data_IF_123040494645
#
_entry.id   IF_123040494645
#
_cell.length_a   1.000
_cell.length_b   1.000
_cell.length_c   1.000
_cell.angle_alpha   90.00
_cell.angle_beta   90.00
_cell.angle_gamma   90.00
#
_symmetry.space_group_name_H-M   'P 1'
#
loop_
_entity.id
_entity.type
_entity.pdbx_description
1 polymer ?
#
# COMPACT_ATOMS: atom_id res chain seq x y z
N UNK A 1 16.15 19.06 9.13
CA UNK A 1 16.81 17.57 7.88
C UNK A 1 16.47 18.06 6.59
N UNK A 2 17.11 17.76 5.98
CA UNK A 2 17.00 17.73 4.54
C UNK A 2 16.72 16.06 3.96
N UNK A 3 15.80 15.77 3.62
CA UNK A 3 15.86 14.28 2.83
C UNK A 3 16.81 14.34 1.70
N UNK A 4 18.25 13.73 2.13
CA UNK A 4 18.65 13.49 0.61
C UNK A 4 17.93 12.22 -0.11
N UNK A 5 18.15 13.20 -1.70
CA UNK A 5 17.41 11.92 -2.72
C UNK A 5 18.09 10.87 -2.56
N UNK A 6 17.67 10.19 -3.31
CA UNK A 6 18.15 8.73 -3.65
C UNK A 6 18.39 8.78 -5.03
N UNK A 7 20.01 9.04 -5.31
CA UNK A 7 20.58 9.39 -6.70
C UNK A 7 21.51 7.89 -7.12
N UNK A 8 21.90 7.29 -6.68
CA UNK A 8 22.11 5.98 -6.71
C UNK A 8 21.74 5.41 -6.83
N UNK A 9 21.65 3.95 -8.32
CA UNK A 9 20.96 3.23 -8.81
C UNK A 9 22.27 2.00 -8.75
N UNK A 10 21.74 0.67 -7.82
CA UNK A 10 22.03 -0.78 -8.38
C UNK A 10 21.61 -1.72 -9.19
N UNK A 11 21.92 -2.18 -9.57
CA UNK A 11 21.25 -3.58 -10.48
C UNK A 11 21.66 -5.22 -9.81
N UNK A 12 20.87 -5.61 -9.18
CA UNK A 12 21.12 -6.89 -9.09
C UNK A 12 20.61 -8.35 -9.72
N UNK A 13 21.56 -9.21 -9.91
CA UNK A 13 20.82 -10.01 -10.51
C UNK A 13 21.05 -11.63 -9.61
N UNK A 14 19.39 -12.03 -9.98
CA UNK A 14 19.18 -13.74 -9.20
C UNK A 14 18.50 -14.44 -9.58
N UNK A 15 18.89 -15.33 -9.12
CA UNK A 15 18.25 -16.84 -9.69
C UNK A 15 16.76 -16.42 -9.32
N UNK A 16 15.44 -17.60 -9.97
CA UNK A 16 14.42 -17.30 -9.84
C UNK A 16 14.22 -17.68 -8.64
N UNK A 17 14.95 -18.69 -8.21
CA UNK A 17 14.66 -19.48 -6.78
C UNK A 17 15.12 -18.41 -5.40
N UNK A 18 16.10 -17.50 -6.27
CA UNK A 18 16.30 -16.49 -5.20
C UNK A 18 15.48 -15.42 -4.98
N UNK A 19 14.69 -14.97 -5.86
CA UNK A 19 13.37 -14.32 -5.99
C UNK A 19 12.36 -14.50 -5.16
N UNK A 20 12.28 -15.77 -5.59
CA UNK A 20 10.87 -16.20 -4.71
C UNK A 20 10.95 -16.30 -3.63
N UNK A 21 12.21 -16.69 -2.42
CA UNK A 21 12.57 -16.52 -1.22
C UNK A 21 12.55 -15.46 -1.01
N UNK A 22 12.84 -14.20 -1.71
CA UNK A 22 12.76 -13.12 -1.42
C UNK A 22 11.18 -12.19 -1.16
N UNK A 23 10.72 -12.63 -2.22
CA UNK A 23 9.22 -11.74 -2.44
C UNK A 23 8.13 -12.85 -1.20
N UNK A 24 8.36 -14.49 -1.06
CA UNK A 24 8.22 -15.00 0.81
C UNK A 24 8.55 -13.78 1.64
N UNK A 25 9.64 -13.73 1.72
CA UNK A 25 10.19 -12.77 3.20
C UNK A 25 9.21 -11.68 3.23
N UNK A 26 9.56 -10.17 1.90
CA UNK A 26 8.67 -9.38 1.86
C UNK A 26 6.85 -9.42 2.09
N UNK A 27 6.37 -10.72 1.50
CA UNK A 27 5.21 -11.04 1.80
C UNK A 27 4.75 -11.19 2.96
N UNK A 28 4.81 -12.19 4.06
CA UNK A 28 5.11 -12.23 5.35
C UNK A 28 5.57 -10.78 6.17
N UNK A 29 6.32 -10.47 5.77
CA UNK A 29 6.83 -8.69 6.61
C UNK A 29 5.20 -7.55 6.49
N UNK A 30 4.88 -7.94 5.16
CA UNK A 30 3.50 -6.88 4.61
C UNK A 30 3.76 -5.32 4.51
N UNK A 31 3.47 -4.71 3.70
CA UNK A 31 3.61 -3.26 3.45
C UNK A 31 4.65 -2.68 2.95
N UNK A 32 6.18 -3.38 2.41
CA UNK A 32 7.23 -2.75 2.38
C UNK A 32 7.45 -3.63 0.81
N UNK A 33 8.27 -2.67 0.39
CA UNK A 33 8.88 -2.50 -0.99
C UNK A 33 10.02 -3.50 -1.19
N UNK A 34 10.69 -4.29 -2.01
CA UNK A 34 11.92 -4.69 -2.52
C UNK A 34 13.08 -3.77 -2.16
N UNK A 35 13.33 -2.59 -2.52
CA UNK A 35 14.02 -1.58 -1.93
C UNK A 35 13.83 -1.47 -0.77
N UNK A 36 13.23 -1.47 -0.03
CA UNK A 36 12.91 -0.69 1.16
C UNK A 36 13.76 -2.02 2.26
N UNK A 37 13.17 -3.53 1.68
CA UNK A 37 13.69 -5.04 2.43
C UNK A 37 14.90 -5.03 2.07
N UNK A 38 15.46 -4.81 0.70
CA UNK A 38 16.92 -5.02 0.42
C UNK A 38 17.58 -4.16 1.49
N UNK A 39 17.64 -2.15 1.46
CA UNK A 39 18.27 -1.46 2.07
C UNK A 39 18.20 -1.80 3.99
N UNK A 40 17.39 -2.59 4.37
CA UNK A 40 16.74 -2.62 5.57
C UNK A 40 17.78 -3.98 6.01
N UNK A 41 17.84 -5.12 5.08
CA UNK A 41 18.22 -6.00 5.62
C UNK A 41 19.76 -5.96 5.47
N UNK A 42 20.11 -5.29 3.94
CA UNK A 42 21.78 -4.87 4.34
C UNK A 42 22.07 -3.92 5.27
N UNK A 43 21.65 -3.35 5.63
CA UNK A 43 21.97 -2.38 6.59
C UNK A 43 21.62 -2.67 8.13
N UNK A 44 21.27 -4.16 8.43
CA UNK A 44 20.88 -4.48 9.50
C UNK A 44 19.73 -3.53 10.51
N UNK A 45 18.81 -3.17 9.85
CA UNK A 45 18.18 -2.11 9.85
C UNK A 45 16.40 -3.40 10.55
N UNK A 46 15.85 -2.96 11.50
CA UNK A 46 14.28 -3.48 12.48
C UNK A 46 13.18 -4.05 10.94
N UNK A 47 13.54 -4.87 10.52
CA UNK A 47 12.31 -5.17 9.45
C UNK A 47 11.05 -5.53 10.27
N UNK A 48 9.69 -4.61 10.57
CA UNK A 48 9.03 -4.79 11.59
C UNK A 48 7.89 -5.64 10.78
N UNK A 49 7.02 -6.33 10.76
CA UNK A 49 6.15 -6.84 10.35
C UNK A 49 5.00 -5.82 10.56
N UNK A 50 3.85 -5.53 9.42
CA UNK A 50 3.36 -4.58 9.28
C UNK A 50 1.71 -5.36 9.12
N UNK A 51 0.43 -5.23 10.00
CA UNK A 51 -0.91 -5.89 9.87
C UNK A 51 -1.39 -5.18 7.87
N UNK A 52 -0.86 -4.00 7.96
CA UNK A 52 -0.89 -3.87 6.57
C UNK A 52 -0.04 -4.60 5.21
N UNK A 53 -0.91 -5.26 4.19
CA UNK A 53 -0.51 -5.86 3.28
C UNK A 53 -0.22 -5.19 2.45
N UNK A 54 0.90 -5.43 1.06
CA UNK A 54 0.92 -4.64 -0.14
C UNK A 54 0.35 -4.18 -0.76
N UNK A 55 -1.03 -5.30 -1.18
CA UNK A 55 -2.27 -5.48 -1.80
C UNK A 55 -3.19 -4.39 -1.00
N UNK A 56 -3.49 -4.09 -0.15
CA UNK A 56 -4.76 -3.68 1.21
C UNK A 56 -4.15 -2.19 0.94
N UNK A 57 -2.53 -1.98 0.65
CA UNK A 57 -2.22 -0.45 0.39
C UNK A 57 -2.56 -0.05 -0.95
N UNK A 58 -2.47 -0.82 -1.76
CA UNK A 58 -2.47 -0.51 -3.09
C UNK A 58 -4.34 -0.37 -3.51
N UNK A 59 -5.35 -1.47 -2.82
CA UNK A 59 -6.24 -0.93 -2.76
C UNK A 59 -6.14 0.54 -2.17
N UNK A 60 -5.96 0.91 -1.11
CA UNK A 60 -6.49 2.11 -0.32
C UNK A 60 -6.12 3.07 -1.33
N UNK A 61 -4.72 2.72 -2.20
CA UNK A 61 -4.30 4.21 -2.69
C UNK A 61 -5.27 4.43 -4.09
N UNK A 62 -5.87 2.95 -4.77
CA UNK A 62 -7.18 3.15 -5.55
C UNK A 62 -8.07 3.89 -5.73
N UNK A 63 -8.72 3.59 -3.82
CA UNK A 63 -9.84 4.27 -3.80
C UNK A 63 -9.61 5.65 -3.61
N UNK A 64 -8.27 6.14 -3.01
CA UNK A 64 -8.43 7.18 -2.88
C UNK A 64 -7.84 8.34 -4.29
N UNK A 65 -7.45 7.80 -4.95
CA UNK A 65 -7.70 8.43 -6.13
C UNK A 65 -8.47 8.59 -7.15
N UNK A 66 -9.38 7.58 -6.69
CA UNK A 66 -10.80 7.48 -7.50
C UNK A 66 -11.66 9.13 -6.20
N UNK A 67 -11.77 8.64 -5.49
CA UNK A 67 -12.32 9.88 -4.18
C UNK A 67 -11.97 11.53 -4.66
N UNK A 68 -10.13 11.61 -4.52
CA UNK A 68 -9.59 13.32 -5.03
C UNK A 68 -10.28 13.53 -6.09
N UNK A 69 -10.51 12.30 -7.94
CA UNK A 69 -10.50 12.96 -8.86
C UNK A 69 -12.06 13.40 -9.01
N UNK A 70 -13.13 12.73 -8.13
CA UNK A 70 -14.60 13.37 -7.86
C UNK A 70 -14.39 14.35 -7.13
N UNK A 71 -14.14 14.63 -5.52
CA UNK A 71 -13.49 15.82 -5.42
C UNK A 71 -13.26 17.00 -5.87
N UNK A 72 -12.50 16.92 -7.19
CA UNK A 72 -12.11 17.63 -7.97
C UNK A 72 -12.43 18.31 -9.11
N UNK A 73 -13.38 17.35 -9.22
CA UNK A 73 -14.88 17.36 -10.30
C UNK A 73 -16.01 18.31 -9.92
N UNK A 74 -16.23 17.71 -8.23
CA UNK A 74 -17.29 18.87 -7.75
C UNK A 74 -16.56 20.17 -7.44
N UNK A 75 -15.02 20.35 -7.10
CA UNK A 75 -14.67 21.65 -6.86
C UNK A 75 -14.61 22.16 -8.08
N UNK A 76 -14.68 21.87 -9.36
CA UNK A 76 -14.97 22.53 -10.47
C UNK A 76 -16.26 22.81 -11.06
N UNK A 77 -17.31 22.48 -9.88
CA UNK A 77 -18.37 23.18 -10.32
C UNK A 77 -19.10 21.69 -11.39
N UNK A 78 -18.45 20.98 -11.30
CA UNK A 78 -19.02 19.69 -12.52
C UNK A 78 -20.40 18.82 -11.63
N UNK A 79 -21.16 18.46 -12.45
CA UNK A 79 -22.29 17.48 -11.86
C UNK A 79 -22.10 16.30 -11.70
N UNK A 80 -22.67 16.18 -10.43
CA UNK A 80 -22.30 14.28 -10.06
C UNK A 80 -22.95 13.33 -10.65
N UNK A 81 -22.02 12.44 -11.51
CA UNK A 81 -23.50 11.60 -12.28
C UNK A 81 -23.53 10.49 -11.60
N UNK A 82 -24.13 9.80 -12.01
CA UNK A 82 -24.62 8.32 -11.11
C UNK A 82 -23.64 7.78 -10.88
N UNK A 83 -22.59 7.14 -12.33
CA UNK A 83 -21.46 6.61 -12.11
C UNK A 83 -20.30 6.95 -10.84
N UNK A 84 -20.24 8.09 -10.74
CA UNK A 84 -19.63 9.02 -9.39
C UNK A 84 -19.91 8.63 -8.02
N UNK A 85 -21.55 8.17 -8.01
CA UNK A 85 -22.45 8.02 -7.06
C UNK A 85 -22.23 6.39 -6.66
N UNK A 86 -22.11 5.69 -7.89
CA UNK A 86 -21.75 4.30 -7.58
C UNK A 86 -20.68 3.73 -7.23
N UNK A 87 -19.61 4.57 -7.75
CA UNK A 87 -17.92 4.70 -7.16
C UNK A 87 -17.41 5.05 -5.57
N UNK A 88 -18.35 5.91 -5.20
CA UNK A 88 -18.65 6.67 -3.74
C UNK A 88 -19.15 5.65 -3.37
N UNK A 89 -20.12 4.70 -3.22
CA UNK A 89 -20.87 3.95 -2.37
C UNK A 89 -19.49 2.61 -2.15
N UNK A 90 -19.07 2.21 -3.60
CA UNK A 90 -18.46 1.06 -3.30
C UNK A 90 -17.02 0.95 -2.68
N UNK A 91 -16.43 2.58 -2.76
CA UNK A 91 -14.99 3.26 -2.11
C UNK A 91 -15.80 2.57 -0.25
N UNK A 92 -17.39 3.44 -0.47
CA UNK A 92 -16.98 3.17 0.92
C UNK A 92 -17.45 1.68 1.58
N UNK A 93 -18.22 0.44 0.94
CA UNK A 93 -18.15 -0.55 1.30
C UNK A 93 -16.84 -1.06 1.43
N UNK A 94 -15.84 -1.18 0.75
CA UNK A 94 -14.35 -1.52 0.42
C UNK A 94 -13.50 -0.93 2.01
N UNK A 95 -13.59 -0.01 1.76
CA UNK A 95 -13.07 1.33 3.08
C UNK A 95 -13.51 0.64 4.46
N UNK A 96 -15.18 -0.15 4.89
CA UNK A 96 -15.47 -0.39 5.95
C UNK A 96 -15.04 -1.98 6.07
N UNK A 97 -14.94 -3.11 4.86
CA UNK A 97 -14.37 -4.16 4.94
C UNK A 97 -13.10 -4.00 5.42
N UNK A 98 -12.09 -2.82 4.69
CA UNK A 98 -10.86 -2.91 5.32
C UNK A 98 -10.64 -2.51 6.51
N UNK A 99 -11.60 -1.72 6.79
CA UNK A 99 -11.33 -1.26 8.56
C UNK A 99 -11.98 -2.45 9.71
N UNK A 100 -12.72 -3.00 9.56
CA UNK A 100 -13.29 -4.05 10.21
C UNK A 100 -11.83 -5.60 10.03
N UNK A 101 -11.67 -5.57 8.79
CA UNK A 101 -10.32 -6.50 8.48
C UNK A 101 -9.39 -6.00 9.92
N UNK A 102 -8.90 -4.95 9.70
CA UNK A 102 -7.68 -4.58 10.49
C UNK A 102 -8.24 -4.48 11.92
N UNK A 103 -9.36 -4.15 12.37
CA UNK A 103 -10.00 -3.89 13.70
C UNK A 103 -9.91 -5.32 14.26
N UNK A 104 -10.53 -6.40 13.59
CA UNK A 104 -9.85 -7.81 14.15
C UNK A 104 -8.55 -8.00 14.30
N UNK A 105 -7.69 -7.91 13.33
CA UNK A 105 -6.25 -8.27 13.72
C UNK A 105 -5.80 -7.63 15.11
N UNK A 106 -6.37 -6.15 15.14
CA UNK A 106 -5.33 -5.20 16.18
C UNK A 106 -6.36 -6.48 18.04
N UNK A 107 -7.34 -7.12 17.36
CA UNK A 107 -7.66 -7.66 18.41
C UNK A 107 -7.18 -8.90 19.18
N UNK A 108 -6.77 -9.77 18.10
CA UNK A 108 -6.20 -11.03 18.42
C UNK A 108 -4.58 -10.63 18.53
N UNK A 109 -3.81 -8.95 18.40
CA UNK A 109 -2.78 -9.55 19.01
C UNK A 109 -2.65 -8.68 20.30
N UNK A 110 -3.85 -8.59 21.27
CA UNK A 110 -3.50 -8.32 22.62
C UNK A 110 -4.14 -9.35 23.54
#
# INVERSE_FOLDING_TARGET
MKKEGKTITKILRMTPSEHDKILAKISELGGITFTKYAMSSMLSRPLTKTPITRELVLELSKQGNNLNQISRNLNQGKLLDRIALDIINESLERLNAIFDLLSKQDKEQR
#
